data_IF_296283291546
#
_entry.id   IF_296283291546
#
_cell.length_a   1.000
_cell.length_b   1.000
_cell.length_c   1.000
_cell.angle_alpha   90.00
_cell.angle_beta   90.00
_cell.angle_gamma   90.00
#
_symmetry.space_group_name_H-M   'P 1'
#
loop_
_entity.id
_entity.type
_entity.pdbx_description
1 polymer ?
#
# COMPACT_ATOMS: atom_id res chain seq x y z
N UNK A 1 -69.02 -36.92 10.34
CA UNK A 1 -67.42 -36.54 9.77
C UNK A 1 -67.28 -35.41 8.71
N UNK A 2 -66.86 -34.01 9.19
CA UNK A 2 -66.89 -33.23 8.14
C UNK A 2 -65.57 -32.46 7.96
N UNK A 3 -64.49 -32.48 6.82
CA UNK A 3 -63.17 -32.43 6.90
C UNK A 3 -63.24 -31.28 6.53
N UNK A 4 -62.63 -29.58 7.14
CA UNK A 4 -62.89 -28.31 6.23
C UNK A 4 -61.24 -28.45 6.37
N UNK A 5 -60.80 -27.76 4.87
CA UNK A 5 -60.22 -27.95 4.62
C UNK A 5 -59.54 -26.21 4.58
N UNK A 6 -58.27 -25.93 4.57
CA UNK A 6 -57.89 -24.67 5.24
C UNK A 6 -57.13 -24.35 4.21
N UNK A 7 -56.47 -23.00 3.61
CA UNK A 7 -56.10 -22.51 2.56
C UNK A 7 -55.10 -22.24 3.04
N UNK A 8 -54.08 -22.50 2.06
CA UNK A 8 -52.46 -21.95 1.48
C UNK A 8 -52.44 -20.73 2.14
N UNK A 9 -51.75 -20.20 3.10
CA UNK A 9 -51.18 -18.82 2.93
C UNK A 9 -49.71 -19.12 2.14
N UNK A 10 -49.37 -18.51 0.65
CA UNK A 10 -48.42 -17.98 0.09
C UNK A 10 -47.18 -17.12 0.94
N UNK A 11 -46.23 -17.30 1.01
CA UNK A 11 -45.84 -15.44 2.09
C UNK A 11 -45.16 -14.81 0.30
N UNK A 12 -45.88 -13.95 0.60
CA UNK A 12 -45.19 -12.81 -0.49
C UNK A 12 -43.70 -12.37 -0.19
N UNK A 13 -43.01 -13.27 -1.40
CA UNK A 13 -41.64 -12.51 -0.92
C UNK A 13 -41.30 -11.04 -1.96
N UNK A 14 -40.99 -10.15 -0.72
CA UNK A 14 -41.21 -9.09 -1.43
C UNK A 14 -39.41 -8.83 -1.42
N UNK A 15 -38.79 -9.00 -2.54
CA UNK A 15 -38.00 -8.82 -3.63
C UNK A 15 -36.77 -7.56 -2.74
N UNK A 16 -36.04 -6.96 -2.41
CA UNK A 16 -35.54 -6.03 -2.10
C UNK A 16 -34.80 -5.32 -3.55
N UNK A 17 -35.55 -4.63 -3.89
CA UNK A 17 -35.09 -3.50 -4.81
C UNK A 17 -33.29 -3.08 -4.75
N UNK A 18 -32.33 -4.04 -5.41
CA UNK A 18 -31.51 -3.19 -5.60
C UNK A 18 -31.72 -1.96 -6.06
N UNK A 19 -31.25 -0.83 -5.25
CA UNK A 19 -30.44 0.48 -6.07
C UNK A 19 -29.73 0.33 -6.73
N UNK A 20 -29.78 0.33 -7.77
CA UNK A 20 -28.45 0.41 -8.88
C UNK A 20 -27.77 1.57 -8.19
N UNK A 21 -26.48 1.65 -8.06
CA UNK A 21 -25.46 2.39 -8.10
C UNK A 21 -25.62 3.08 -9.00
N UNK A 22 -26.00 4.52 -9.22
CA UNK A 22 -25.86 5.51 -9.91
C UNK A 22 -24.57 5.74 -11.15
N UNK A 23 -24.11 5.01 -12.08
CA UNK A 23 -22.81 4.61 -12.65
C UNK A 23 -22.62 6.74 -12.29
N UNK A 24 -21.88 6.87 -11.43
CA UNK A 24 -20.50 8.07 -11.26
C UNK A 24 -19.44 8.12 -12.57
N UNK A 25 -19.92 8.28 -13.74
CA UNK A 25 -18.83 8.34 -14.65
C UNK A 25 -17.67 8.46 -14.04
N UNK A 26 -16.55 8.32 -14.21
CA UNK A 26 -15.80 9.23 -13.08
C UNK A 26 -14.88 10.15 -13.90
N UNK A 27 -14.89 11.44 -13.33
CA UNK A 27 -14.34 11.92 -13.94
C UNK A 27 -12.94 12.26 -14.15
N UNK A 28 -12.00 11.82 -14.86
CA UNK A 28 -10.88 10.87 -14.33
C UNK A 28 -9.75 12.40 -13.80
N UNK A 29 -9.96 12.06 -12.99
CA UNK A 29 -9.01 12.88 -11.54
C UNK A 29 -7.42 13.00 -12.30
N UNK A 30 -6.94 13.85 -13.14
CA UNK A 30 -5.93 13.88 -13.19
C UNK A 30 -4.67 14.15 -12.12
N UNK A 31 -4.57 13.07 -11.94
CA UNK A 31 -3.29 12.79 -10.97
C UNK A 31 -1.84 13.10 -11.32
N UNK A 32 -1.16 13.79 -10.44
CA UNK A 32 0.18 14.16 -11.18
C UNK A 32 1.05 13.77 -10.21
N UNK A 33 2.66 13.46 -10.70
CA UNK A 33 3.33 12.93 -9.27
C UNK A 33 4.33 14.88 -9.24
N UNK A 34 4.46 14.82 -7.91
CA UNK A 34 5.57 16.06 -7.55
C UNK A 34 6.38 15.06 -6.82
N UNK A 35 8.00 16.07 -7.46
CA UNK A 35 9.20 15.47 -6.83
C UNK A 35 8.81 15.68 -5.25
N UNK A 36 9.36 14.77 -4.42
CA UNK A 36 9.22 15.31 -2.93
C UNK A 36 10.73 16.38 -2.99
N UNK A 37 10.48 17.60 -1.89
CA UNK A 37 11.58 18.22 -1.84
C UNK A 37 12.75 17.77 -0.95
N UNK A 38 13.95 17.55 -1.78
CA UNK A 38 15.47 17.75 -1.36
C UNK A 38 15.47 18.95 -0.40
N UNK A 39 15.49 18.75 0.65
CA UNK A 39 16.42 19.59 1.33
C UNK A 39 17.57 19.31 1.19
N UNK A 40 17.97 20.27 0.65
CA UNK A 40 19.29 21.03 0.26
C UNK A 40 20.33 21.02 1.55
N UNK A 41 21.14 19.72 1.77
CA UNK A 41 21.78 20.47 3.02
C UNK A 41 22.47 21.94 3.06
N UNK A 42 22.74 22.16 3.90
CA UNK A 42 23.08 23.43 4.48
C UNK A 42 24.77 23.44 3.83
N UNK A 43 25.22 24.66 3.67
CA UNK A 43 26.75 24.74 3.31
C UNK A 43 27.53 24.54 4.06
N UNK A 44 27.65 23.52 4.26
CA UNK A 44 29.15 23.77 5.45
C UNK A 44 30.54 23.31 4.40
N UNK A 45 31.30 23.91 4.07
CA UNK A 45 32.46 24.30 3.35
C UNK A 45 33.85 23.19 4.07
N UNK A 46 33.66 21.68 3.71
CA UNK A 46 34.86 20.99 3.64
C UNK A 46 35.48 20.41 2.44
N UNK A 47 36.68 20.45 2.18
CA UNK A 47 36.95 19.91 1.22
C UNK A 47 37.49 18.36 1.48
N UNK A 48 36.84 17.57 0.96
CA UNK A 48 37.05 16.07 0.98
C UNK A 48 37.40 15.42 -0.59
N UNK A 49 38.10 14.73 -0.82
CA UNK A 49 38.55 14.20 -2.19
C UNK A 49 37.78 13.42 -2.46
N UNK A 50 36.93 13.17 -4.16
CA UNK A 50 35.98 12.65 -4.49
C UNK A 50 36.82 11.10 -4.66
N UNK A 51 36.39 10.35 -4.22
CA UNK A 51 37.06 8.75 -4.45
C UNK A 51 35.40 8.34 -5.43
N UNK A 52 35.62 8.02 -7.13
CA UNK A 52 34.52 7.21 -7.71
C UNK A 52 34.62 5.89 -6.63
N UNK A 53 33.39 5.86 -6.01
CA UNK A 53 33.12 4.57 -5.44
C UNK A 53 32.06 4.30 -6.60
N UNK A 54 32.47 3.28 -7.64
CA UNK A 54 32.06 1.98 -7.98
C UNK A 54 30.98 1.25 -7.14
N UNK A 55 29.44 1.58 -7.12
CA UNK A 55 29.09 0.87 -5.75
C UNK A 55 28.44 -0.42 -6.59
N UNK A 56 29.38 -1.13 -6.16
CA UNK A 56 28.64 -2.46 -6.10
C UNK A 56 27.35 -2.92 -5.44
N UNK A 57 26.84 -3.77 -5.87
CA UNK A 57 25.10 -4.01 -5.46
C UNK A 57 25.31 -4.57 -4.03
N UNK A 58 25.66 -3.58 -2.84
CA UNK A 58 25.80 -4.15 -1.62
C UNK A 58 24.74 -4.74 -1.39
N UNK A 59 24.46 -5.84 -0.59
CA UNK A 59 23.71 -6.74 0.20
C UNK A 59 22.34 -5.07 0.87
N UNK A 60 22.04 -4.88 0.09
CA UNK A 60 21.38 -3.96 1.00
C UNK A 60 19.92 -4.53 1.32
N UNK A 61 18.96 -4.74 2.67
CA UNK A 61 18.11 -6.00 2.76
C UNK A 61 16.69 -5.27 2.23
N UNK A 62 16.52 -4.12 1.91
CA UNK A 62 15.12 -4.14 1.20
C UNK A 62 15.42 -3.32 -0.02
N UNK A 63 14.12 -3.19 -0.91
CA UNK A 63 13.79 -2.79 -1.95
C UNK A 63 14.40 -1.50 -2.14
N UNK A 64 14.50 -0.80 -1.77
CA UNK A 64 14.84 1.00 -1.59
C UNK A 64 16.31 1.07 -1.03
N UNK A 65 17.21 1.73 -1.68
CA UNK A 65 18.26 2.70 -0.86
C UNK A 65 17.96 3.12 0.04
N UNK A 66 19.05 3.03 1.07
CA UNK A 66 18.94 3.75 2.34
C UNK A 66 18.47 5.40 2.06
N UNK A 67 18.94 6.34 0.93
CA UNK A 67 18.93 7.37 0.80
C UNK A 67 17.28 7.47 0.50
N UNK A 68 16.79 6.88 -0.63
CA UNK A 68 15.56 6.79 -0.77
C UNK A 68 14.57 6.82 -0.09
N UNK A 69 14.74 5.45 0.82
CA UNK A 69 14.04 4.89 2.06
C UNK A 69 13.50 5.70 2.94
N UNK A 70 14.54 6.82 3.26
CA UNK A 70 14.49 7.82 4.39
C UNK A 70 13.70 9.51 3.90
N UNK A 71 13.41 9.47 2.45
CA UNK A 71 12.82 10.20 1.53
C UNK A 71 11.30 9.71 1.77
N UNK A 72 11.02 8.42 1.72
CA UNK A 72 10.13 7.43 1.52
C UNK A 72 9.14 7.68 2.87
N UNK A 73 9.62 7.78 3.84
CA UNK A 73 9.00 7.93 5.35
C UNK A 73 9.24 9.14 6.15
N UNK A 74 9.83 10.06 5.55
CA UNK A 74 9.69 12.05 5.87
C UNK A 74 8.49 12.05 6.55
N UNK A 75 8.21 12.51 7.21
CA UNK A 75 6.95 13.05 7.63
C UNK A 75 5.86 12.04 7.85
N UNK A 76 6.24 10.82 7.98
CA UNK A 76 5.08 9.69 8.29
C UNK A 76 5.59 9.00 10.18
N UNK A 77 4.73 8.21 10.38
CA UNK A 77 5.17 7.63 11.62
C UNK A 77 6.24 6.69 11.61
N UNK A 78 6.58 6.45 10.29
CA UNK A 78 8.21 5.39 10.46
C UNK A 78 9.34 6.77 10.57
N UNK A 79 9.17 7.87 10.25
CA UNK A 79 10.67 8.42 10.59
C UNK A 79 11.34 8.63 11.36
N UNK A 80 12.70 7.90 11.31
CA UNK A 80 13.30 8.13 12.72
C UNK A 80 13.31 6.51 12.67
N UNK A 81 12.36 5.79 12.85
CA UNK A 81 12.64 4.19 12.94
C UNK A 81 13.47 3.65 12.27
N UNK A 82 13.89 2.16 13.20
CA UNK A 82 13.78 1.39 12.60
C UNK A 82 13.72 0.61 12.02
N UNK A 83 13.62 0.01 10.69
CA UNK A 83 12.36 -0.60 9.54
C UNK A 83 12.62 -1.86 10.08
N UNK A 84 11.85 -3.01 9.60
CA UNK A 84 11.65 -4.39 9.72
C UNK A 84 11.02 -4.95 8.72
N UNK A 85 11.43 -5.76 7.85
CA UNK A 85 10.20 -6.58 7.06
C UNK A 85 9.64 -7.62 7.56
N UNK A 86 8.19 -6.83 7.30
CA UNK A 86 7.45 -8.26 7.72
C UNK A 86 6.68 -9.10 6.68
N UNK A 87 6.54 -8.94 5.09
CA UNK A 87 6.50 -9.67 4.45
C UNK A 87 7.11 -9.40 3.17
N UNK A 88 7.90 -10.77 2.41
CA UNK A 88 8.57 -10.71 1.01
C UNK A 88 8.12 -11.56 0.12
N UNK A 89 7.61 -11.08 -0.97
CA UNK A 89 7.07 -11.85 -2.17
C UNK A 89 8.02 -12.89 -2.19
N UNK A 90 9.22 -13.04 -2.24
CA UNK A 90 10.48 -13.80 -2.54
C UNK A 90 10.42 -15.33 -1.48
N UNK A 91 9.60 -14.83 0.16
CA UNK A 91 9.79 -15.81 1.13
C UNK A 91 8.39 -16.91 0.97
N UNK A 92 7.55 -15.39 0.72
CA UNK A 92 5.87 -16.00 1.08
C UNK A 92 5.18 -16.12 -0.52
N UNK A 93 5.57 -15.87 -1.31
CA UNK A 93 5.13 -16.37 -2.82
C UNK A 93 4.25 -14.45 -3.06
N UNK A 94 3.86 -14.70 -3.73
CA UNK A 94 2.25 -13.68 -4.22
C UNK A 94 1.28 -14.29 -3.56
N UNK A 95 0.96 -14.29 -2.44
CA UNK A 95 -0.28 -14.76 -1.91
C UNK A 95 -1.11 -13.86 -0.90
N UNK A 96 -2.45 -13.81 -1.22
CA UNK A 96 -3.09 -12.91 -0.43
C UNK A 96 -3.16 -13.32 1.40
N UNK A 97 -3.31 -14.57 1.25
CA UNK A 97 -3.12 -15.46 2.14
C UNK A 97 -2.25 -15.24 2.98
N UNK A 98 -0.71 -15.76 3.02
CA UNK A 98 0.45 -15.36 3.40
C UNK A 98 0.60 -14.24 3.77
N UNK A 99 0.35 -12.75 2.99
CA UNK A 99 0.54 -11.30 3.20
C UNK A 99 -0.15 -11.10 4.22
N UNK A 100 -1.64 -11.69 4.44
CA UNK A 100 -2.47 -11.08 5.81
C UNK A 100 -2.39 -12.00 6.49
N UNK A 101 -1.46 -13.35 7.06
CA UNK A 101 -1.16 -13.84 7.88
C UNK A 101 0.20 -13.14 8.38
N UNK A 102 0.61 -12.34 7.79
CA UNK A 102 2.34 -11.26 8.78
C UNK A 102 1.45 -10.23 8.92
N UNK A 103 0.53 -9.62 8.20
CA UNK A 103 -0.22 -8.59 8.29
C UNK A 103 -1.22 -8.31 9.47
N UNK A 104 -2.54 -9.00 9.96
CA UNK A 104 -3.10 -9.32 11.26
C UNK A 104 -2.39 -9.27 12.12
N UNK A 105 -1.56 -9.96 12.71
CA UNK A 105 -0.77 -9.79 13.82
C UNK A 105 -0.28 -8.62 14.28
N UNK A 106 0.09 -7.84 13.27
CA UNK A 106 0.36 -6.21 13.53
C UNK A 106 -0.84 -5.34 13.56
N UNK A 107 -1.99 -5.74 13.38
CA UNK A 107 -3.02 -5.18 13.89
C UNK A 107 -3.17 -3.25 13.57
N UNK A 108 -3.18 -2.94 12.21
CA UNK A 108 -2.68 -1.80 11.63
C UNK A 108 -1.76 -0.79 12.00
N UNK A 109 -0.47 -1.10 12.37
CA UNK A 109 0.33 -0.23 12.45
C UNK A 109 0.40 0.16 11.11
N UNK A 110 1.23 1.41 11.70
CA UNK A 110 1.77 2.50 9.62
C UNK A 110 3.18 0.83 9.32
N UNK A 111 3.06 1.35 7.89
CA UNK A 111 3.17 0.46 6.80
C UNK A 111 3.63 1.30 5.70
N UNK A 112 4.97 0.06 5.18
CA UNK A 112 5.55 1.26 4.08
C UNK A 112 5.50 -0.44 2.92
N UNK A 113 4.43 -0.11 1.88
CA UNK A 113 4.64 -1.30 0.75
C UNK A 113 5.69 -0.70 -0.44
N UNK A 114 6.44 -1.62 -0.47
CA UNK A 114 7.08 -1.79 -1.52
C UNK A 114 7.38 -2.68 -3.03
N UNK A 115 6.91 -2.06 -3.64
CA UNK A 115 7.06 -3.05 -5.19
C UNK A 115 8.33 -2.62 -6.40
N UNK A 116 8.93 -3.66 -6.77
CA UNK A 116 9.97 -3.91 -8.09
C UNK A 116 9.24 -4.34 -8.91
N UNK A 117 9.10 -4.15 -10.14
CA UNK A 117 8.42 -4.51 -11.77
C UNK A 117 9.94 -5.33 -12.39
N UNK A 118 9.85 -6.20 -12.92
CA UNK A 118 10.54 -6.73 -13.99
C UNK A 118 11.34 -5.71 -14.57
N UNK A 119 11.08 -4.51 -15.17
CA UNK A 119 11.88 -3.53 -15.72
C UNK A 119 12.47 -2.31 -15.09
N UNK A 120 12.32 -2.77 -13.83
CA UNK A 120 13.29 -2.05 -12.47
C UNK A 120 12.86 -0.46 -11.74
N UNK A 121 11.65 -0.86 -12.22
CA UNK A 121 10.51 0.06 -11.45
C UNK A 121 10.48 -0.26 -10.56
N UNK A 122 10.79 0.89 -9.56
CA UNK A 122 10.68 0.90 -8.35
C UNK A 122 8.99 1.75 -7.46
N UNK A 123 8.35 1.55 -6.67
CA UNK A 123 7.04 1.93 -6.81
C UNK A 123 6.53 1.50 -4.89
N UNK A 124 5.33 2.41 -4.70
CA UNK A 124 5.12 2.26 -3.21
C UNK A 124 3.89 2.63 -2.61
N UNK A 125 3.47 2.04 -1.75
CA UNK A 125 2.59 3.03 -0.93
C UNK A 125 2.82 3.36 0.54
N UNK A 126 2.62 4.20 1.42
CA UNK A 126 2.09 4.34 2.73
C UNK A 126 0.71 4.48 3.31
N UNK A 127 0.76 3.59 4.78
CA UNK A 127 -0.24 3.77 5.11
C UNK A 127 -0.04 4.09 6.93
N UNK A 128 -0.87 4.76 7.50
CA UNK A 128 -0.81 5.01 9.13
C UNK A 128 -1.56 4.08 9.55
N UNK A 129 -2.50 3.78 9.00
CA UNK A 129 -3.89 2.35 9.62
C UNK A 129 -3.30 1.06 9.23
N UNK A 130 -2.07 0.25 8.69
CA UNK A 130 -1.82 -0.61 8.28
C UNK A 130 -2.73 -1.80 7.44
N UNK A 131 -2.78 -2.79 8.02
CA UNK A 131 -4.11 -4.00 7.04
C UNK A 131 -4.40 -4.37 8.76
N UNK A 132 -5.58 -4.39 8.70
CA UNK A 132 -6.19 -4.93 10.04
C UNK A 132 -7.27 -6.48 9.62
N UNK A 133 -7.52 -6.03 8.38
CA UNK A 133 -9.02 -7.34 8.15
C UNK A 133 -8.81 -7.54 6.59
N UNK A 134 -9.18 -8.69 5.86
CA UNK A 134 -9.55 -9.07 4.66
C UNK A 134 -10.72 -8.62 4.18
N UNK A 135 -10.57 -8.16 2.69
CA UNK A 135 -11.55 -7.77 2.21
C UNK A 135 -12.48 -6.04 2.98
N UNK A 136 -11.56 -5.29 3.55
CA UNK A 136 -11.35 -4.13 4.28
C UNK A 136 -11.81 -2.64 3.59
N UNK A 137 -12.28 -1.68 4.14
CA UNK A 137 -12.16 -0.83 3.19
C UNK A 137 -11.80 0.65 4.32
N UNK A 138 -10.55 1.19 3.99
CA UNK A 138 -10.36 2.91 4.74
C UNK A 138 -10.17 3.23 3.96
N UNK A 139 -10.73 4.67 4.28
CA UNK A 139 -10.54 6.06 4.11
C UNK A 139 -9.26 6.84 5.17
N UNK A 140 -8.62 7.83 4.81
CA UNK A 140 -7.56 8.75 5.25
C UNK A 140 -7.82 9.91 4.90
N UNK A 141 -7.65 11.07 5.63
CA UNK A 141 -8.18 12.70 5.59
C UNK A 141 -7.20 13.22 5.21
N UNK A 142 -6.11 12.48 5.01
CA UNK A 142 -4.87 13.39 5.14
C UNK A 142 -3.45 12.70 4.49
N UNK A 143 -3.29 13.33 2.92
CA UNK A 143 -1.81 12.51 2.55
C UNK A 143 -0.79 12.32 3.60
N UNK A 144 -0.53 12.80 4.45
CA UNK A 144 0.16 12.25 5.65
C UNK A 144 -0.25 11.01 6.46
N UNK A 145 -1.07 10.22 6.30
CA UNK A 145 -1.80 8.81 6.90
C UNK A 145 -1.96 8.10 5.23
N UNK A 146 -1.81 8.44 4.31
CA UNK A 146 -2.02 7.45 3.16
C UNK A 146 -1.10 8.26 1.84
N UNK A 147 -0.74 7.96 1.27
CA UNK A 147 0.35 8.22 -0.06
C UNK A 147 0.80 7.08 -1.07
N UNK A 148 1.13 7.13 -2.33
CA UNK A 148 1.67 6.49 -3.09
C UNK A 148 2.58 7.39 -4.10
N UNK A 149 3.45 6.16 -4.19
CA UNK A 149 4.47 7.07 -4.58
C UNK A 149 5.52 6.08 -5.87
N UNK A 150 5.98 7.01 -6.97
CA UNK A 150 7.50 6.35 -7.69
C UNK A 150 8.47 6.62 -7.31
N UNK A 151 9.30 5.60 -8.08
CA UNK A 151 11.19 6.19 -8.05
C UNK A 151 11.33 6.42 -9.53
N UNK A 152 11.97 7.60 -9.43
CA UNK A 152 12.77 7.30 -11.13
C UNK A 152 13.82 7.94 -10.31
N UNK A 153 15.07 7.19 -10.80
CA UNK A 153 16.27 7.34 -10.66
C UNK A 153 16.61 7.64 -9.10
N UNK A 154 17.32 9.00 -8.19
CA UNK A 154 17.15 8.95 -7.32
C UNK A 154 16.09 10.15 -6.59
N UNK A 155 15.17 10.30 -7.69
CA UNK A 155 14.22 10.93 -7.05
C UNK A 155 12.72 9.80 -6.35
N UNK A 156 11.99 10.65 -5.50
CA UNK A 156 10.81 10.25 -5.21
C UNK A 156 9.61 11.07 -5.44
N UNK A 157 8.82 10.20 -6.37
CA UNK A 157 7.14 11.07 -6.29
C UNK A 157 6.23 10.78 -5.83
N UNK A 158 5.62 11.29 -4.98
CA UNK A 158 4.40 11.72 -4.85
C UNK A 158 3.23 11.98 -5.77
N UNK A 159 2.25 10.64 -5.47
CA UNK A 159 0.92 11.16 -6.54
C UNK A 159 0.73 12.39 -5.42
N UNK A 160 -0.40 12.95 -6.73
CA UNK A 160 -1.71 13.77 -5.80
C UNK A 160 -2.05 14.46 -7.10
N UNK A 161 -3.87 14.79 -6.70
CA UNK A 161 -4.27 13.92 -5.53
C UNK A 161 -4.50 12.71 -5.41
N UNK A 162 -4.10 11.95 -4.54
CA UNK A 162 -4.92 10.59 -4.36
C UNK A 162 -5.90 10.81 -3.42
N UNK A 163 -7.06 9.98 -3.71
CA UNK A 163 -7.83 9.31 -3.51
C UNK A 163 -7.58 8.11 -2.20
N UNK A 164 -7.43 8.96 -0.97
CA UNK A 164 -6.91 8.22 0.54
C UNK A 164 -7.76 6.65 0.84
N UNK A 165 -7.88 6.11 -0.47
CA UNK A 165 -8.64 5.22 0.13
C UNK A 165 -7.67 3.62 0.02
N UNK A 166 -7.49 2.93 1.21
CA UNK A 166 -7.56 1.31 0.86
C UNK A 166 -8.32 0.38 0.77
N UNK A 167 -8.00 -0.37 -0.42
CA UNK A 167 -8.74 -1.27 -0.65
C UNK A 167 -8.12 -3.05 -0.53
N UNK A 168 -8.55 -3.87 0.13
CA UNK A 168 -8.10 -5.28 0.08
C UNK A 168 -8.27 -6.63 0.15
N UNK A 169 -8.90 -6.46 -1.28
CA UNK A 169 -9.97 -7.66 -1.86
C UNK A 169 -9.10 -8.42 -2.20
N UNK A 170 -10.00 -10.06 -2.10
CA UNK A 170 -8.94 -11.22 -2.60
C UNK A 170 -8.35 -11.69 -3.63
N UNK A 171 -8.41 -10.62 -4.91
CA UNK A 171 -7.91 -10.97 -6.24
C UNK A 171 -6.58 -10.40 -6.53
N UNK A 172 -6.81 -8.59 -5.67
CA UNK A 172 -5.81 -7.54 -5.76
C UNK A 172 -5.64 -7.17 -4.18
N UNK A 173 -4.91 -8.05 -3.32
CA UNK A 173 -4.88 -7.79 -1.86
C UNK A 173 -4.33 -6.31 -1.14
N UNK A 174 -3.74 -5.30 -2.02
CA UNK A 174 -3.62 -4.11 -1.69
C UNK A 174 -3.85 -2.77 -2.32
N UNK A 175 -4.60 -2.01 -2.44
CA UNK A 175 -5.14 -0.95 -3.43
C UNK A 175 -4.95 -0.04 -2.95
N UNK A 176 -3.98 1.38 -3.09
CA UNK A 176 -4.36 2.52 -2.36
C UNK A 176 -4.99 3.57 -3.68
N UNK A 177 -5.44 4.81 -3.85
CA UNK A 177 -5.57 5.73 -4.65
C UNK A 177 -6.54 5.60 -4.97
N UNK A 178 -7.53 4.82 -4.70
CA UNK A 178 -8.50 4.54 -5.55
C UNK A 178 -8.78 3.81 -6.85
N UNK A 179 -7.37 3.21 -6.57
CA UNK A 179 -6.52 1.97 -7.48
C UNK A 179 -5.24 2.27 -8.19
N UNK A 180 -4.56 3.81 -7.82
CA UNK A 180 -3.59 4.02 -8.77
C UNK A 180 -2.68 3.36 -8.15
N UNK A 181 -2.64 2.51 -7.23
CA UNK A 181 -1.91 1.59 -6.89
C UNK A 181 -2.27 0.11 -6.69
N UNK A 182 -2.06 -0.95 -7.25
CA UNK A 182 -2.50 -2.43 -7.28
C UNK A 182 -2.13 -3.22 -7.21
N UNK A 183 -1.98 -4.16 -5.83
CA UNK A 183 -0.65 -5.04 -5.65
C UNK A 183 -1.67 -6.59 -5.96
N UNK A 184 -0.64 -6.98 -6.85
CA UNK A 184 -0.89 -8.28 -6.82
C UNK A 184 -0.61 -9.42 -6.66
N UNK A 185 -1.52 -9.51 -5.70
CA UNK A 185 -1.31 -11.31 -4.62
C UNK A 185 -1.58 -12.27 -5.45
N UNK A 186 -2.20 -12.80 -6.34
CA UNK A 186 -2.46 -13.71 -7.08
C UNK A 186 -1.49 -14.13 -7.96
N UNK A 187 -0.73 -15.10 -7.81
CA UNK A 187 0.53 -16.23 -8.51
C UNK A 187 0.37 -15.83 -10.50
N UNK A 188 -1.09 -15.82 -10.35
CA UNK A 188 -2.05 -16.19 -11.85
C UNK A 188 -1.76 -14.35 -12.44
N UNK A 189 -1.79 -13.48 -11.54
CA UNK A 189 -2.09 -12.63 -11.85
C UNK A 189 -1.26 -11.31 -11.31
N UNK A 190 -0.03 -11.63 -11.71
CA UNK A 190 0.87 -11.11 -11.11
C UNK A 190 1.05 -9.58 -12.17
N UNK A 191 0.33 -9.52 -12.97
CA UNK A 191 0.35 -8.61 -14.25
C UNK A 191 -0.95 -7.25 -13.58
N UNK A 192 -0.26 -6.16 -13.30
CA UNK A 192 -1.09 -5.04 -13.14
C UNK A 192 -1.35 -4.95 -14.07
N UNK A 193 -2.78 -4.72 -14.26
CA UNK A 193 -3.40 -4.21 -16.07
C UNK A 193 -3.41 -2.22 -15.22
N UNK A 194 -3.65 -1.65 -16.35
CA UNK A 194 -4.11 -0.07 -16.09
C UNK A 194 -5.09 -0.27 -15.88
N UNK A 195 -6.03 0.39 -14.47
CA UNK A 195 -7.29 1.16 -14.54
C UNK A 195 -7.36 2.26 -14.79
N UNK A 196 -8.55 2.81 -15.16
CA UNK A 196 -8.98 4.26 -15.02
C UNK A 196 -8.41 5.31 -14.88
N UNK A 197 -7.64 4.78 -13.44
CA UNK A 197 -6.95 5.91 -12.81
C UNK A 197 -5.60 5.82 -12.64
N UNK A 198 -5.02 4.60 -12.98
CA UNK A 198 -3.91 4.59 -13.27
C UNK A 198 -2.89 4.86 -14.85
N UNK A 199 -4.45 4.93 -15.58
CA UNK A 199 -4.37 5.74 -17.32
C UNK A 199 -4.16 6.79 -17.28
N UNK A 200 -4.85 7.30 -16.23
CA UNK A 200 -5.07 9.17 -16.25
C UNK A 200 -3.64 9.99 -15.11
N UNK A 201 -2.85 9.11 -14.66
CA UNK A 201 -1.56 9.55 -14.07
C UNK A 201 -0.69 10.68 -15.46
N UNK A 202 -0.22 11.56 -14.34
CA UNK A 202 0.82 12.25 -15.66
C UNK A 202 2.25 12.66 -14.77
N UNK A 203 3.20 11.62 -15.23
CA UNK A 203 4.52 12.17 -14.46
C UNK A 203 5.22 12.86 -14.77
N UNK A 204 6.41 13.64 -14.09
CA UNK A 204 7.39 15.11 -14.65
C UNK A 204 7.79 14.57 -16.06
N UNK A 205 7.67 13.30 -16.52
CA UNK A 205 8.52 13.45 -17.68
C UNK A 205 7.44 12.73 -18.95
N UNK A 206 6.35 12.91 -18.44
CA UNK A 206 5.32 13.15 -19.67
C UNK A 206 4.88 11.52 -19.31
N UNK A 207 5.47 10.55 -19.20
CA UNK A 207 4.76 9.13 -18.71
C UNK A 207 3.85 9.22 -17.88
N UNK A 208 2.44 8.21 -18.49
CA UNK A 208 0.87 7.85 -17.60
C UNK A 208 1.10 7.17 -16.73
N UNK A 209 1.66 6.11 -16.17
CA UNK A 209 1.92 5.74 -15.09
C UNK A 209 3.04 5.64 -14.70
N UNK A 210 3.00 5.02 -13.27
CA UNK A 210 3.56 4.91 -11.89
C UNK A 210 4.74 3.93 -12.60
N UNK A 211 4.27 2.83 -13.62
CA UNK A 211 5.19 1.53 -13.69
C UNK A 211 5.84 2.17 -15.06
N UNK A 212 6.33 3.34 -15.97
CA UNK A 212 6.81 3.88 -17.24
C UNK A 212 5.99 3.86 -18.24
N UNK A 213 6.43 3.24 -19.29
CA UNK A 213 5.89 3.63 -21.06
C UNK A 213 5.23 2.34 -21.03
N UNK A 214 4.87 1.32 -20.18
CA UNK A 214 4.09 0.02 -19.82
C UNK A 214 2.82 0.33 -19.54
N UNK A 215 1.74 0.17 -20.37
CA UNK A 215 0.72 0.05 -19.87
C UNK A 215 0.13 -1.25 -18.82
N UNK A 216 1.20 -2.32 -19.20
CA UNK A 216 1.17 -3.35 -17.91
C UNK A 216 2.47 -3.83 -17.34
N UNK A 217 2.51 -3.69 -16.32
CA UNK A 217 3.78 -4.21 -15.67
C UNK A 217 4.31 -5.69 -14.63
N UNK A 218 4.61 -6.41 -14.77
CA UNK A 218 4.87 -7.00 -14.30
C UNK A 218 5.99 -6.83 -12.98
N UNK A 219 5.32 -7.50 -11.86
CA UNK A 219 6.20 -7.77 -10.19
C UNK A 219 6.52 -8.45 -10.03
N UNK A 220 7.73 -7.95 -9.62
CA UNK A 220 9.24 -9.18 -9.89
C UNK A 220 9.25 -9.15 -8.34
N UNK A 221 9.11 -8.52 -7.39
CA UNK A 221 9.23 -8.42 -5.46
C UNK A 221 8.32 -7.63 -5.00
N UNK A 222 7.58 -7.69 -3.81
CA UNK A 222 6.97 -6.90 -3.22
C UNK A 222 7.67 -7.07 -1.46
N UNK A 223 7.33 -6.08 -0.83
CA UNK A 223 7.99 -6.00 0.56
C UNK A 223 7.01 -5.67 1.17
N UNK A 224 7.03 -5.66 2.46
CA UNK A 224 5.86 -5.06 3.70
C UNK A 224 7.47 -4.51 4.96
N UNK A 225 7.29 -3.30 4.98
CA UNK A 225 8.26 -2.84 6.41
C UNK A 225 7.59 -1.76 6.87
N UNK A 226 7.52 -2.23 8.58
CA UNK A 226 7.32 -1.63 9.73
C UNK A 226 8.31 -1.07 10.35
N UNK A 227 7.74 -0.39 11.48
CA UNK A 227 8.96 -0.28 12.69
C UNK A 227 9.35 -1.41 13.10
N UNK A 228 10.49 -1.62 13.81
CA UNK A 228 10.88 -2.55 13.85
C UNK A 228 10.48 -2.59 15.81
N UNK A 229 10.26 -1.66 16.75
CA UNK A 229 9.36 -1.83 17.72
C UNK A 229 7.52 -2.90 17.56
N UNK A 230 7.31 -2.70 16.84
CA UNK A 230 6.11 -3.38 16.82
C UNK A 230 6.10 -4.93 16.39
N UNK A 231 7.04 -5.08 15.91
CA UNK A 231 7.36 -6.97 15.65
C UNK A 231 7.90 -7.28 17.27
N UNK A 232 8.73 -6.56 17.91
CA UNK A 232 9.35 -6.72 19.48
C UNK A 232 8.24 -6.97 20.49
N UNK A 233 7.48 -6.12 19.96
CA UNK A 233 6.07 -5.81 20.98
C UNK A 233 5.28 -7.03 20.77
N UNK A 234 5.05 -7.79 19.39
CA UNK A 234 4.54 -9.10 19.46
C UNK A 234 5.02 -10.35 20.03
N UNK A 235 6.36 -10.27 19.76
CA UNK A 235 7.28 -11.04 20.54
C UNK A 235 7.33 -11.38 22.13
N UNK A 236 7.19 -10.04 22.45
CA UNK A 236 6.76 -10.21 24.23
C UNK A 236 6.25 -11.31 24.78
N UNK A 237 6.76 -11.84 25.53
CA UNK A 237 5.30 -12.89 26.17
C UNK A 237 4.75 -12.35 26.74
N UNK A 238 3.40 -12.63 26.63
CA UNK A 238 2.08 -12.41 26.84
C UNK A 238 2.17 -12.46 28.42
N UNK A 239 2.55 -11.46 29.28
CA UNK A 239 2.60 -11.51 30.21
C UNK A 239 1.60 -11.06 31.06
N UNK A 240 0.93 -11.93 31.46
CA UNK A 240 -0.70 -12.14 31.80
C UNK A 240 -1.11 -10.91 32.58
N UNK A 241 -1.26 -9.63 31.68
CA UNK A 241 -2.00 -8.32 32.24
C UNK A 241 -3.09 -8.26 31.79
N UNK A 242 -4.25 -8.71 32.51
CA UNK A 242 -5.80 -7.94 32.71
C UNK A 242 -5.95 -7.01 32.49
N UNK A 243 -5.29 -5.98 31.20
CA UNK A 243 -6.38 -4.73 30.92
C UNK A 243 -5.95 -4.59 29.52
N UNK A 244 -6.90 -4.43 28.69
CA UNK A 244 -6.88 -4.10 27.37
C UNK A 244 -6.47 -2.85 26.89
N UNK A 245 -5.34 -2.88 26.25
CA UNK A 245 -4.54 -2.12 25.47
C UNK A 245 -4.79 -1.31 24.38
N UNK A 246 -5.60 -1.16 23.73
CA UNK A 246 -5.97 -0.79 22.22
C UNK A 246 -6.87 0.35 22.73
N UNK A 247 -7.10 0.82 24.09
CA UNK A 247 -8.57 1.72 24.06
C UNK A 247 -7.10 3.00 24.52
N UNK A 248 -6.04 2.98 24.24
CA UNK A 248 -5.35 4.20 24.53
C UNK A 248 -4.80 4.90 23.31
N UNK A 249 -4.89 4.28 21.93
CA UNK A 249 -4.43 4.81 20.67
C UNK A 249 -5.01 5.38 19.88
N UNK A 250 -6.06 5.55 19.93
CA UNK A 250 -7.77 6.10 18.88
C UNK A 250 -8.68 6.48 20.30
N UNK A 251 -7.57 7.15 21.33
CA UNK A 251 -8.98 8.31 21.93
C UNK A 251 -8.24 9.88 21.75
#
# INVERSE_FOLDING_TARGET
>A
MAFAVSPFIQPVLSSPSHRCCSHFAPTAARVRFRACATSQPSPHPHPHPSVASDETDEDHPFLLPPSTLAKAVRGTMLEGCQLAQVYSSQLHGFSNVAFFDQQLPLGGVPSLLLGHTEDGNLFGGYTAFGFLARDDYREATSEKAMFVFSVQGDQLLIAEPTDLVLYDFYDYAVRFGAGLLCMPMNPAKHIMKPNAATSSCRMPDGTTSVFGEFAMAKVKRLEVLVARKYIDELEKPKQQSKSGFFSRFFG
#
